data_IF_755058820351
#
_entry.id   IF_755058820351
#
_cell.length_a   1.000
_cell.length_b   1.000
_cell.length_c   1.000
_cell.angle_alpha   90.00
_cell.angle_beta   90.00
_cell.angle_gamma   90.00
#
_symmetry.space_group_name_H-M   'P 1'
#
loop_
_entity.id
_entity.type
_entity.pdbx_description
1 polymer ?
#
# COMPACT_ATOMS: atom_id res chain seq x y z
N UNK A 1 23.97 16.71 2.07
CA UNK A 1 22.66 14.92 1.49
C UNK A 1 21.78 15.13 1.44
N UNK A 2 20.77 15.94 0.63
CA UNK A 2 19.60 16.72 0.96
C UNK A 2 18.33 16.84 -0.05
N UNK A 3 18.45 17.20 -1.32
CA UNK A 3 17.01 17.16 -2.22
C UNK A 3 16.70 16.06 -2.42
N UNK A 4 17.92 14.95 -2.87
CA UNK A 4 17.96 13.63 -3.05
C UNK A 4 17.06 12.49 -2.12
N UNK A 5 17.35 12.43 -0.83
CA UNK A 5 16.46 11.74 0.19
C UNK A 5 14.90 12.05 -0.01
N UNK A 6 14.50 13.81 0.35
CA UNK A 6 13.64 13.99 0.37
C UNK A 6 12.64 13.57 -1.02
N UNK A 7 12.95 13.94 -2.09
CA UNK A 7 12.66 13.74 -3.27
C UNK A 7 12.22 12.16 -3.32
N UNK A 8 13.26 11.50 -3.14
CA UNK A 8 13.55 9.82 -3.34
C UNK A 8 12.06 9.23 -2.03
N UNK A 9 12.36 9.98 -1.22
CA UNK A 9 11.40 9.67 -0.05
C UNK A 9 9.85 9.66 -0.29
N UNK A 10 9.57 10.93 -0.77
CA UNK A 10 8.05 10.97 -1.38
C UNK A 10 7.61 10.71 -2.25
N UNK A 11 8.53 10.62 -3.55
CA UNK A 11 8.10 9.64 -4.63
C UNK A 11 8.22 8.03 -4.38
N UNK A 12 8.98 7.27 -2.97
CA UNK A 12 8.60 6.27 -2.72
C UNK A 12 7.21 6.36 -1.46
N UNK A 13 6.96 7.32 -0.98
CA UNK A 13 5.29 7.50 -0.43
C UNK A 13 4.44 7.35 -1.19
N UNK A 14 4.74 8.07 -2.78
CA UNK A 14 3.30 8.72 -3.80
C UNK A 14 3.50 6.74 -4.45
N UNK A 15 4.71 5.77 -4.48
CA UNK A 15 4.46 4.86 -5.30
C UNK A 15 3.53 3.81 -4.91
N UNK A 16 3.72 4.01 -3.51
CA UNK A 16 2.35 3.37 -2.60
C UNK A 16 1.27 3.21 -2.93
N UNK A 17 0.19 2.13 -3.78
CA UNK A 17 -0.84 2.43 -4.44
C UNK A 17 -2.02 3.07 -3.65
N UNK A 18 -1.67 2.52 -2.76
CA UNK A 18 -3.37 4.20 -1.64
C UNK A 18 -3.01 5.03 -1.32
N UNK A 19 -1.35 5.66 -1.58
CA UNK A 19 -1.32 6.93 -1.04
C UNK A 19 -1.00 7.50 -2.78
N UNK A 20 -0.76 6.89 -3.59
CA UNK A 20 -1.14 7.97 -4.93
C UNK A 20 -2.65 7.91 -5.07
N UNK A 21 -3.73 6.92 -4.77
CA UNK A 21 -5.23 7.10 -5.00
C UNK A 21 -5.53 7.89 -4.20
N UNK A 22 -5.54 7.79 -2.42
CA UNK A 22 -5.63 8.92 -1.93
C UNK A 22 -5.28 10.47 -2.56
N UNK A 23 -4.18 10.84 -2.90
CA UNK A 23 -3.68 12.01 -3.44
C UNK A 23 -4.45 12.47 -4.51
N UNK A 24 -4.81 11.82 -5.69
CA UNK A 24 -5.58 11.61 -6.66
C UNK A 24 -7.09 12.00 -5.99
N UNK A 25 -7.81 11.75 -5.44
CA UNK A 25 -9.04 11.38 -4.97
C UNK A 25 -9.33 13.13 -4.28
N UNK A 26 -8.33 13.64 -3.47
CA UNK A 26 -8.40 14.50 -3.09
C UNK A 26 -7.91 15.74 -3.77
N UNK A 27 -7.41 15.68 -4.44
CA UNK A 27 -7.25 16.07 -6.35
C UNK A 27 -8.55 16.46 -6.95
N UNK A 28 -8.89 15.10 -7.51
CA UNK A 28 -10.41 15.45 -7.10
C UNK A 28 -11.56 15.91 -6.95
N UNK A 29 -11.77 16.01 -5.55
CA UNK A 29 -12.16 16.65 -4.63
C UNK A 29 -12.46 18.29 -4.93
N UNK A 30 -10.79 18.73 -4.69
CA UNK A 30 -10.48 20.27 -4.91
C UNK A 30 -10.86 20.65 -6.37
N UNK A 31 -11.15 19.98 -7.08
CA UNK A 31 -11.46 20.25 -8.33
C UNK A 31 -12.93 19.53 -9.13
N UNK A 32 -13.77 19.30 -7.72
CA UNK A 32 -14.80 19.45 -7.92
C UNK A 32 -16.01 19.92 -9.16
N UNK A 33 -15.29 21.70 -9.05
CA UNK A 33 -15.85 22.60 -9.66
C UNK A 33 -15.95 22.51 -11.42
N UNK A 34 -15.19 21.60 -11.54
CA UNK A 34 -14.55 21.50 -13.05
C UNK A 34 -15.42 20.45 -13.27
N UNK A 35 -15.76 20.22 -14.77
CA UNK A 35 -16.87 18.98 -14.98
C UNK A 35 -15.80 17.56 -15.26
N UNK A 36 -14.57 17.73 -14.86
CA UNK A 36 -13.90 16.26 -15.16
C UNK A 36 -13.36 16.20 -13.27
N UNK A 37 -13.82 17.09 -12.53
CA UNK A 37 -12.93 16.81 -10.92
C UNK A 37 -14.04 15.81 -10.52
N UNK A 38 -15.43 15.34 -11.07
CA UNK A 38 -16.61 14.57 -10.22
C UNK A 38 -16.15 13.18 -10.52
N UNK A 39 -15.65 13.25 -12.12
CA UNK A 39 -15.35 11.97 -12.81
C UNK A 39 -14.00 11.48 -12.53
N UNK A 40 -12.92 12.53 -11.85
CA UNK A 40 -11.76 11.80 -11.29
C UNK A 40 -11.74 11.33 -9.78
N UNK A 41 -12.99 11.98 -9.12
CA UNK A 41 -13.22 11.93 -7.98
C UNK A 41 -14.07 10.53 -7.50
N UNK A 42 -14.99 9.92 -8.48
CA UNK A 42 -15.50 8.88 -8.42
C UNK A 42 -14.92 7.52 -8.94
N UNK A 43 -13.52 8.01 -10.18
CA UNK A 43 -12.74 6.63 -10.24
C UNK A 43 -11.66 6.53 -9.54
N UNK A 44 -11.03 7.88 -8.49
CA UNK A 44 -10.37 7.45 -7.86
C UNK A 44 -10.63 6.79 -6.42
N UNK A 45 -11.61 7.24 -6.13
CA UNK A 45 -12.79 6.71 -5.09
C UNK A 45 -12.80 4.89 -5.44
N UNK A 46 -13.52 4.90 -6.51
CA UNK A 46 -13.52 3.51 -6.45
C UNK A 46 -12.35 2.28 -6.95
N UNK A 47 -11.14 3.26 -7.48
CA UNK A 47 -10.25 2.55 -7.04
C UNK A 47 -9.26 2.13 -6.45
N UNK A 48 -9.50 2.86 -4.97
CA UNK A 48 -9.40 3.00 -3.61
C UNK A 48 -10.01 1.59 -2.83
N UNK A 49 -11.50 1.91 -3.12
CA UNK A 49 -12.24 0.41 -2.84
C UNK A 49 -11.68 -0.59 -3.10
N UNK A 50 -11.40 -0.65 -4.07
CA UNK A 50 -10.93 -1.86 -4.87
C UNK A 50 -9.59 -2.28 -4.51
N UNK A 51 -8.82 -1.45 -4.78
CA UNK A 51 -7.76 -1.74 -4.66
C UNK A 51 -7.14 -1.96 -2.35
N UNK A 52 -8.14 -1.43 -2.02
CA UNK A 52 -7.79 -1.30 -0.19
C UNK A 52 -8.48 -2.64 0.26
N UNK A 53 -9.87 -3.01 -0.47
CA UNK A 53 -10.93 -4.17 -0.41
C UNK A 53 -9.98 -5.59 -0.91
N UNK A 54 -8.91 -5.39 -1.84
CA UNK A 54 -8.59 -6.32 -2.42
C UNK A 54 -7.80 -7.55 -1.65
N UNK A 55 -7.85 -8.33 -1.93
CA UNK A 55 -6.92 -9.27 -1.50
C UNK A 55 -5.03 -9.67 -2.36
N UNK A 56 -5.40 -8.51 -2.96
CA UNK A 56 -4.00 -8.72 -4.25
C UNK A 56 -2.92 -8.06 -2.90
N UNK A 57 -3.10 -7.76 -2.03
CA UNK A 57 -1.53 -7.55 -1.00
C UNK A 57 -1.16 -9.16 -0.54
N UNK A 58 -2.28 -9.53 0.40
CA UNK A 58 -2.45 -10.64 0.60
C UNK A 58 -1.65 -12.24 -0.80
N UNK A 59 -1.98 -12.04 -1.77
CA UNK A 59 -1.83 -12.80 -2.78
C UNK A 59 0.08 -12.65 -2.94
N UNK A 60 0.31 -10.96 -3.23
CA UNK A 60 1.38 -10.60 -3.11
C UNK A 60 2.29 -10.93 -2.07
N UNK A 61 1.70 -11.41 -0.73
CA UNK A 61 2.62 -11.79 0.18
C UNK A 61 2.85 -13.51 0.74
N UNK A 62 1.28 -14.53 0.24
CA UNK A 62 1.19 -15.96 0.20
C UNK A 62 2.93 -16.61 -0.43
N UNK A 63 3.49 -15.83 -1.71
CA UNK A 63 4.70 -16.53 -1.96
C UNK A 63 5.61 -16.50 -1.72
N UNK A 64 5.72 -15.10 -0.17
CA UNK A 64 6.71 -14.94 0.79
C UNK A 64 6.79 -15.61 1.66
N UNK A 65 5.51 -15.94 2.40
CA UNK A 65 5.33 -16.81 3.44
C UNK A 65 5.57 -17.95 3.07
N UNK A 66 5.20 -18.91 2.06
CA UNK A 66 5.05 -20.43 1.57
C UNK A 66 6.33 -20.88 1.47
N UNK A 67 7.48 -19.67 1.47
CA UNK A 67 9.07 -20.31 1.23
C UNK A 67 9.47 -20.28 2.77
N UNK A 68 9.09 -20.15 3.89
CA UNK A 68 9.43 -19.98 5.14
C UNK A 68 8.75 -21.61 5.40
N UNK A 69 9.48 -22.64 6.55
CA UNK A 69 8.57 -23.88 6.92
C UNK A 69 7.71 -23.35 8.33
N UNK A 70 6.57 -23.66 8.31
CA UNK A 70 5.95 -22.96 9.70
C UNK A 70 6.65 -24.08 10.66
N UNK A 71 6.63 -23.28 12.38
CA UNK A 71 7.44 -23.67 12.98
C UNK A 71 6.73 -25.06 12.91
N UNK A 72 7.74 -25.81 14.18
CA UNK A 72 7.22 -27.10 14.09
C UNK A 72 7.50 -27.87 15.86
N UNK A 73 6.24 -27.53 16.31
CA UNK A 73 6.63 -27.68 17.90
C UNK A 73 7.42 -28.93 18.52
N UNK A 74 7.90 -30.40 17.86
CA UNK A 74 8.49 -31.04 17.86
C UNK A 74 9.53 -31.05 17.75
N UNK A 75 10.29 -30.31 16.85
CA UNK A 75 11.76 -29.35 16.98
C UNK A 75 12.38 -29.11 18.32
N UNK A 76 11.24 -28.69 19.09
CA UNK A 76 11.47 -27.59 20.75
C UNK A 76 11.16 -26.30 20.76
N UNK A 77 11.82 -25.50 21.26
CA UNK A 77 11.48 -23.97 21.68
C UNK A 77 12.22 -23.13 20.99
N UNK A 78 11.51 -22.16 20.23
CA UNK A 78 11.97 -21.15 19.23
C UNK A 78 13.14 -20.76 19.93
N UNK A 79 14.49 -20.55 19.44
CA UNK A 79 15.94 -19.67 20.24
C UNK A 79 16.11 -18.16 19.69
N UNK A 80 14.48 -17.59 19.69
CA UNK A 80 14.11 -16.48 19.25
C UNK A 80 12.84 -15.74 18.65
N UNK A 81 12.19 -15.14 18.97
CA UNK A 81 11.61 -14.28 17.90
C UNK A 81 11.67 -12.65 17.93
N UNK A 82 11.61 -12.24 16.19
CA UNK A 82 11.81 -11.01 16.05
C UNK A 82 10.02 -10.45 16.12
N UNK A 83 9.93 -9.75 16.84
CA UNK A 83 8.82 -8.60 16.23
C UNK A 83 8.85 -7.17 15.61
N UNK A 84 8.57 -7.59 14.09
CA UNK A 84 8.61 -5.74 13.21
C UNK A 84 7.09 -5.58 14.11
N UNK A 85 7.84 -4.16 14.23
CA UNK A 85 7.30 -2.86 14.40
C UNK A 85 6.80 -2.23 13.21
#
# INVERSE_FOLDING_TARGET
>A
MNSFYYISKTLGFLSTPTNGLLVLLLVGIATLRWRFGRRLTVLSAVLLVVCGLSPAANLLMAPLEQRFPRWDASRGAPDGIVVLG
#
